data_IF_925166448363
#
_entry.id   IF_925166448363
#
_cell.length_a   1.000
_cell.length_b   1.000
_cell.length_c   1.000
_cell.angle_alpha   90.00
_cell.angle_beta   90.00
_cell.angle_gamma   90.00
#
_symmetry.space_group_name_H-M   'P 1'
#
loop_
_entity.id
_entity.type
_entity.pdbx_description
1 polymer ?
#
# COMPACT_ATOMS: atom_id res chain seq x y z
N UNK A 1 11.16 -8.16 5.95
CA UNK A 1 10.11 -8.42 4.69
C UNK A 1 10.33 -9.71 4.79
N UNK A 2 9.36 -11.06 4.71
CA UNK A 2 9.22 -12.11 4.18
C UNK A 2 8.69 -12.22 2.58
N UNK A 3 8.95 -13.38 1.90
CA UNK A 3 8.59 -13.42 0.63
C UNK A 3 6.70 -12.77 0.61
N UNK A 4 6.00 -13.48 1.29
CA UNK A 4 4.59 -13.28 0.96
C UNK A 4 3.91 -11.70 1.14
N UNK A 5 4.78 -11.20 2.38
CA UNK A 5 4.88 -9.31 2.73
C UNK A 5 5.10 -9.31 1.28
N UNK A 6 6.15 -9.18 0.76
CA UNK A 6 6.96 -8.53 -0.79
C UNK A 6 5.61 -9.00 -1.81
N UNK A 7 4.88 -9.90 -2.05
CA UNK A 7 3.67 -10.41 -3.06
C UNK A 7 2.73 -9.51 -2.77
N UNK A 8 2.13 -9.62 -1.26
CA UNK A 8 0.97 -8.84 -1.05
C UNK A 8 1.20 -7.14 -1.59
N UNK A 9 2.28 -6.70 -0.67
CA UNK A 9 2.62 -5.19 -0.69
C UNK A 9 2.75 -4.67 -2.42
N UNK A 10 3.53 -5.39 -3.05
CA UNK A 10 3.94 -5.44 -4.69
C UNK A 10 2.37 -5.76 -5.17
N UNK A 11 1.81 -6.43 -5.19
CA UNK A 11 0.00 -6.73 -5.37
C UNK A 11 -0.83 -5.02 -4.85
N UNK A 12 -0.79 -4.29 -3.47
CA UNK A 12 -1.02 -3.09 -3.53
C UNK A 12 -1.13 -1.82 -4.34
N UNK A 13 0.36 -1.89 -4.64
CA UNK A 13 1.22 -0.73 -4.73
C UNK A 13 0.58 -1.48 -6.47
N UNK A 14 0.51 -2.20 -7.23
CA UNK A 14 0.13 -2.28 -8.46
C UNK A 14 -1.31 -1.83 -8.73
N UNK A 15 -1.99 -2.23 -7.44
CA UNK A 15 -3.11 -1.97 -7.64
C UNK A 15 -3.83 -0.64 -7.63
N UNK A 16 -2.71 0.36 -6.95
CA UNK A 16 -3.94 1.74 -6.70
C UNK A 16 -2.66 2.85 -7.99
N UNK A 17 -1.47 1.98 -8.07
CA UNK A 17 -0.53 3.45 -8.55
C UNK A 17 0.35 2.86 -10.30
N UNK A 18 -0.74 1.80 -10.60
CA UNK A 18 -0.50 0.85 -11.97
C UNK A 18 -0.05 -0.18 -12.20
N UNK A 19 -0.60 -1.03 -13.27
CA UNK A 19 0.09 -2.17 -13.20
C UNK A 19 1.78 -2.17 -13.83
N UNK A 20 2.21 -3.19 -13.04
CA UNK A 20 3.27 -3.36 -13.42
C UNK A 20 4.42 -2.49 -12.76
N UNK A 21 4.09 -1.36 -11.65
CA UNK A 21 4.96 -0.46 -11.20
C UNK A 21 6.27 -0.99 -10.52
N UNK A 22 5.87 -2.35 -9.45
CA UNK A 22 6.82 -3.13 -8.96
C UNK A 22 6.75 -4.40 -9.22
N UNK A 23 7.72 -5.15 -9.03
CA UNK A 23 7.81 -6.39 -8.73
C UNK A 23 8.14 -6.65 -7.07
N UNK A 24 7.58 -8.04 -7.20
CA UNK A 24 7.91 -8.46 -5.35
C UNK A 24 9.31 -8.41 -4.64
N UNK A 25 10.44 -8.44 -5.76
CA UNK A 25 11.78 -8.30 -5.41
C UNK A 25 12.05 -7.18 -5.26
N UNK A 26 11.53 -6.29 -5.60
CA UNK A 26 12.23 -4.98 -5.51
C UNK A 26 10.76 -4.13 -4.59
N UNK A 27 10.56 -4.44 -4.02
CA UNK A 27 9.56 -3.78 -2.92
C UNK A 27 10.41 -3.86 -1.36
N UNK A 28 10.70 -2.79 -1.04
CA UNK A 28 11.61 -2.80 0.12
C UNK A 28 10.29 -1.85 1.65
N UNK A 29 11.03 -1.42 2.68
CA UNK A 29 10.30 -1.41 3.93
C UNK A 29 9.96 0.06 3.70
N UNK A 30 11.06 1.07 2.96
CA UNK A 30 10.44 2.14 2.58
C UNK A 30 9.10 2.50 1.73
N UNK A 31 8.91 1.47 0.53
CA UNK A 31 7.99 1.56 -0.37
C UNK A 31 6.80 0.77 0.41
N UNK A 32 6.87 0.22 1.51
CA UNK A 32 5.52 -0.16 2.04
C UNK A 32 5.05 0.93 3.16
N UNK A 33 6.12 1.87 3.79
CA UNK A 33 5.57 2.84 4.98
C UNK A 33 5.08 3.80 3.74
N UNK A 34 5.58 4.08 2.97
CA UNK A 34 5.29 5.44 2.18
C UNK A 34 3.76 5.05 1.71
N UNK A 35 3.40 3.44 1.01
CA UNK A 35 2.23 3.14 0.63
C UNK A 35 0.84 3.37 1.65
N UNK A 36 1.71 2.55 2.91
CA UNK A 36 0.29 2.70 4.05
C UNK A 36 0.11 4.28 4.25
N UNK A 37 1.10 5.36 4.20
CA UNK A 37 0.89 6.73 4.45
C UNK A 37 -0.31 7.35 3.98
N UNK A 38 0.59 7.04 2.51
CA UNK A 38 -0.47 7.48 1.26
C UNK A 38 -2.51 6.59 1.67
N UNK A 39 -2.01 5.49 1.91
CA UNK A 39 -3.90 4.74 1.88
C UNK A 39 -4.24 5.78 3.59
N UNK A 40 -3.61 5.12 4.26
CA UNK A 40 -3.99 6.36 5.64
C UNK A 40 -4.81 8.03 5.33
N UNK A 41 -3.83 8.66 4.42
CA UNK A 41 -3.75 9.93 4.38
C UNK A 41 -5.20 10.50 3.33
N UNK A 42 -5.18 9.28 2.54
CA UNK A 42 -6.47 9.40 1.81
C UNK A 42 -7.47 9.03 2.50
N UNK A 43 -8.63 9.76 3.25
CA UNK A 43 -9.49 10.02 4.40
C UNK A 43 -10.37 8.99 3.42
N UNK A 44 -10.58 9.06 2.51
CA UNK A 44 -11.86 8.18 1.20
C UNK A 44 -11.13 6.80 1.68
N UNK A 45 -10.21 6.35 1.52
CA UNK A 45 -9.84 5.12 1.95
C UNK A 45 -10.14 4.65 3.42
N UNK A 46 -9.39 5.14 4.10
CA UNK A 46 -8.84 4.77 5.70
C UNK A 46 -10.41 4.85 6.27
N UNK A 47 -11.34 5.49 6.09
CA UNK A 47 -12.51 4.58 6.97
C UNK A 47 -13.50 3.91 5.94
N UNK A 48 -12.90 3.41 4.68
CA UNK A 48 -13.70 2.56 3.79
C UNK A 48 -12.87 1.16 3.55
N UNK A 49 -11.61 1.06 4.13
CA UNK A 49 -10.91 -0.23 4.52
C UNK A 49 -10.19 -0.04 5.91
N UNK A 50 -9.70 -1.49 6.21
CA UNK A 50 -9.78 -1.76 7.70
C UNK A 50 -8.39 -1.19 8.23
N UNK A 51 -8.28 0.00 7.65
CA UNK A 51 -7.26 0.61 7.91
C UNK A 51 -7.44 1.41 9.35
N UNK A 52 -6.98 0.19 10.56
CA UNK A 52 -6.76 0.87 11.93
C UNK A 52 -6.15 2.04 11.84
N UNK A 53 -6.65 3.22 12.57
CA UNK A 53 -5.90 4.58 12.99
C UNK A 53 -4.81 4.59 13.91
N UNK A 54 -3.45 4.79 13.69
CA UNK A 54 -2.43 4.38 14.65
C UNK A 54 -2.55 5.82 15.61
N UNK A 55 -2.32 5.61 16.84
CA UNK A 55 -1.71 6.11 18.18
C UNK A 55 -0.89 7.16 17.73
N UNK A 56 0.17 6.85 17.15
CA UNK A 56 1.42 7.94 16.33
C UNK A 56 1.49 8.37 15.01
N UNK A 57 1.86 9.11 14.99
CA UNK A 57 1.80 10.01 14.01
C UNK A 57 2.67 9.29 12.50
N UNK A 58 3.95 8.52 13.26
CA UNK A 58 4.61 7.95 12.13
C UNK A 58 4.55 6.03 12.48
N UNK A 59 3.89 5.83 11.07
CA UNK A 59 3.99 4.22 10.78
C UNK A 59 5.73 3.46 11.22
N UNK A 60 5.62 2.49 12.22
CA UNK A 60 6.67 1.60 12.09
C UNK A 60 7.05 0.62 10.60
N UNK A 61 7.37 0.60 9.98
CA UNK A 61 8.18 -0.35 8.48
C UNK A 61 7.30 -1.99 9.12
N UNK A 62 7.55 -2.23 10.42
CA UNK A 62 6.86 -3.70 10.13
C UNK A 62 5.22 -3.66 10.84
N UNK A 63 5.09 -2.71 10.95
CA UNK A 63 3.30 -2.41 11.05
C UNK A 63 2.75 -1.96 9.52
N UNK A 64 3.14 -1.01 8.82
CA UNK A 64 3.28 -0.71 7.64
C UNK A 64 3.07 -2.05 6.37
N UNK A 65 4.21 -2.76 6.41
CA UNK A 65 3.91 -3.89 6.06
C UNK A 65 2.85 -4.79 6.15
N UNK A 66 2.81 -5.01 7.44
CA UNK A 66 1.54 -5.99 8.04
C UNK A 66 0.33 -5.98 7.70
N UNK A 67 -0.52 -4.74 7.56
CA UNK A 67 -1.23 -3.36 7.22
C UNK A 67 -1.65 -3.99 5.20
N UNK A 68 -0.27 -3.18 4.91
CA UNK A 68 -0.33 -3.89 3.43
C UNK A 68 -0.55 -5.29 3.30
N UNK A 69 0.13 -6.01 3.51
CA UNK A 69 -0.19 -7.62 3.26
C UNK A 69 -1.01 -7.73 3.37
N UNK A 70 -2.12 -7.37 4.56
CA UNK A 70 -4.00 -8.10 4.87
C UNK A 70 -4.35 -7.09 3.49
N UNK A 71 -3.93 -6.01 3.35
CA UNK A 71 -4.90 -5.74 1.99
C UNK A 71 -4.46 -6.35 0.82
N UNK A 72 -3.19 -6.39 0.60
CA UNK A 72 -2.37 -7.31 -0.90
C UNK A 72 -3.09 -8.31 -0.90
N UNK A 73 -3.55 -9.01 0.51
CA UNK A 73 -4.20 -10.85 0.22
C UNK A 73 -5.47 -10.65 -0.25
N UNK A 74 -6.40 -9.73 0.63
CA UNK A 74 -8.13 -9.10 -0.18
C UNK A 74 -7.84 -9.42 -1.69
N UNK A 75 -6.64 -7.95 -2.23
CA UNK A 75 -7.06 -7.97 -3.15
C UNK A 75 -6.86 -8.92 -4.77
N UNK A 76 -5.53 -9.72 -3.83
CA UNK A 76 -5.01 -10.70 -4.76
C UNK A 76 -6.17 -11.96 -4.36
N UNK A 77 -6.68 -12.03 -3.49
CA UNK A 77 -7.78 -13.19 -3.16
C UNK A 77 -9.76 -12.04 -4.07
N UNK A 78 -9.32 -11.24 -5.18
CA UNK A 78 -10.67 -10.69 -5.41
C UNK A 78 -11.69 -10.03 -4.94
N UNK A 79 -11.30 -9.59 -3.58
CA UNK A 79 -11.83 -8.87 -2.84
C UNK A 79 -11.44 -7.42 -2.80
N UNK A 80 -11.86 -7.24 -3.84
CA UNK A 80 -11.80 -6.02 -4.05
C UNK A 80 -12.45 -4.34 -4.23
N UNK A 81 -13.63 -4.99 -3.94
CA UNK A 81 -15.09 -4.34 -3.69
C UNK A 81 -14.68 -2.82 -3.05
N UNK A 82 -14.02 -2.56 -2.43
CA UNK A 82 -13.97 -1.49 -1.12
C UNK A 82 -12.67 -0.69 -1.78
N UNK A 83 -11.41 -1.07 -2.18
CA UNK A 83 -11.09 -0.60 -2.59
C UNK A 83 -10.79 0.28 -4.27
N UNK A 84 -11.58 -0.70 -4.80
CA UNK A 84 -11.55 0.34 -6.33
C UNK A 84 -12.76 1.08 -5.88
N UNK A 85 -13.33 1.33 -4.98
CA UNK A 85 -13.96 2.83 -4.23
C UNK A 85 -12.98 3.78 -4.48
N UNK A 86 -11.89 3.68 -3.61
CA UNK A 86 -11.28 4.81 -3.58
C UNK A 86 -9.76 4.96 -4.20
N UNK A 87 -9.63 3.99 -5.08
CA UNK A 87 -8.36 3.29 -6.25
C UNK A 87 -8.22 4.78 -7.35
N UNK A 88 -9.17 5.27 -7.35
CA UNK A 88 -9.20 6.87 -8.34
C UNK A 88 -8.43 7.86 -7.57
N UNK A 89 -9.14 8.15 -6.14
CA UNK A 89 -8.47 9.37 -5.07
C UNK A 89 -7.24 8.92 -5.19
N UNK A 90 -6.93 7.68 -4.61
CA UNK A 90 -5.29 7.68 -4.53
C UNK A 90 -4.58 7.15 -5.65
N UNK A 91 -4.62 6.67 -7.08
CA UNK A 91 -4.19 6.70 -7.98
C UNK A 91 -3.80 7.68 -8.68
N UNK A 92 -4.78 8.86 -8.77
CA UNK A 92 -4.32 9.65 -9.37
C UNK A 92 -2.94 10.71 -8.55
N UNK A 93 -2.91 10.82 -7.57
CA UNK A 93 -1.81 11.11 -6.27
C UNK A 93 -0.68 10.33 -6.27
N UNK A 94 0.20 10.71 -5.33
CA UNK A 94 1.35 10.18 -4.88
C UNK A 94 2.03 9.24 -5.57
N UNK A 95 2.09 8.54 -6.90
CA UNK A 95 2.86 7.49 -7.94
C UNK A 95 4.34 8.30 -8.25
N UNK A 96 4.83 9.61 -7.96
CA UNK A 96 5.82 9.72 -7.58
C UNK A 96 6.08 9.93 -6.77
N UNK A 97 5.81 9.77 -5.77
CA UNK A 97 6.53 9.52 -4.26
C UNK A 97 6.42 8.21 -3.76
N UNK A 98 5.71 6.49 -4.40
CA UNK A 98 5.54 5.62 -4.82
C UNK A 98 7.35 5.48 -4.85
N UNK A 99 7.46 5.61 -6.54
CA UNK A 99 8.45 5.39 -7.25
C UNK A 99 9.46 5.98 -6.74
N UNK A 100 9.95 7.27 -5.83
CA UNK A 100 11.30 7.56 -4.79
C UNK A 100 11.28 6.72 -3.96
N UNK A 101 10.38 6.27 -3.31
CA UNK A 101 10.67 4.96 -2.01
C UNK A 101 10.65 3.93 -2.40
N UNK A 102 10.38 3.76 -3.97
CA UNK A 102 10.90 2.46 -4.05
C UNK A 102 12.51 2.41 -4.81
N UNK A 103 13.15 3.71 -5.01
CA UNK A 103 14.91 3.62 -5.09
C UNK A 103 15.11 3.48 -3.75
N UNK A 104 14.73 3.60 -2.70
CA UNK A 104 15.74 3.64 -1.26
C UNK A 104 16.29 4.75 -1.38
N UNK A 105 15.82 5.84 -0.93
CA UNK A 105 16.05 7.18 -0.96
C UNK A 105 15.91 7.37 0.16
#
# INVERSE_FOLDING_TARGET
MDIYEREYVAAVINFFWGPNLVTPHNVNEQAAVVAYEVLEKANVCSDLVDLVPRPTLVASPGYAVKELAKIGKRIVSGDTAVYNICKSAVGAGYKSAIRIALMGA
#
